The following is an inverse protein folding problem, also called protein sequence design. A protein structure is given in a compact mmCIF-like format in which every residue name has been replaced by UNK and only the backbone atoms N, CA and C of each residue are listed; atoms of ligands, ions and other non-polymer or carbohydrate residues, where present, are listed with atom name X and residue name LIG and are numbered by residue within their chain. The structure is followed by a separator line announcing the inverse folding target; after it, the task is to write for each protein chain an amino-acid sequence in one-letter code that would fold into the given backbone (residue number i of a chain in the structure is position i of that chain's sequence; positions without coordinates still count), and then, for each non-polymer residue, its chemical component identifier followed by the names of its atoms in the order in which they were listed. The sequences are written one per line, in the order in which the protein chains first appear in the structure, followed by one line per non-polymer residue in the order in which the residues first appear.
data_IF_481483249161
#
_entry.id   IF_481483249161
#
_cell.length_a   1.000
_cell.length_b   1.000
_cell.length_c   1.000
_cell.angle_alpha   90.00
_cell.angle_beta   90.00
_cell.angle_gamma   90.00
#
_symmetry.space_group_name_H-M   'P 1'
#
loop_
_entity.id
_entity.type
_entity.pdbx_description
1 polymer ?
#
# COMPACT_ATOMS: atom_id res chain seq x y z
N UNK A 1 -26.22 -28.79 -27.58
CA UNK A 1 -25.32 -28.01 -28.19
C UNK A 1 -24.69 -26.86 -27.29
N UNK A 2 -25.74 -25.79 -26.96
CA UNK A 2 -25.50 -24.65 -26.46
C UNK A 2 -24.77 -24.85 -24.82
N UNK A 3 -25.10 -26.19 -23.96
CA UNK A 3 -24.87 -26.12 -22.81
C UNK A 3 -23.53 -27.15 -22.98
N UNK A 4 -22.93 -27.76 -24.23
CA UNK A 4 -21.92 -28.23 -24.02
C UNK A 4 -20.57 -27.22 -24.60
N UNK A 5 -20.97 -26.04 -25.10
CA UNK A 5 -20.04 -24.92 -25.55
C UNK A 5 -19.87 -24.22 -24.36
N UNK A 6 -21.18 -23.76 -23.70
CA UNK A 6 -20.88 -23.10 -22.58
C UNK A 6 -19.80 -23.89 -21.39
N UNK A 7 -19.61 -25.23 -21.31
CA UNK A 7 -19.22 -26.09 -19.98
C UNK A 7 -17.96 -26.19 -20.76
N UNK A 8 -17.28 -26.17 -22.00
CA UNK A 8 -16.05 -26.19 -22.78
C UNK A 8 -15.66 -24.62 -22.38
N UNK A 9 -16.76 -24.01 -22.83
CA UNK A 9 -15.94 -22.02 -22.71
C UNK A 9 -15.93 -22.24 -21.38
N UNK A 10 -16.68 -22.46 -20.29
CA UNK A 10 -16.07 -22.26 -18.70
C UNK A 10 -15.04 -23.03 -18.50
N UNK A 11 -14.74 -24.53 -18.77
CA UNK A 11 -13.20 -24.98 -18.83
C UNK A 11 -12.23 -24.66 -19.08
N UNK A 12 -12.11 -23.86 -20.30
CA UNK A 12 -10.73 -23.25 -21.07
C UNK A 12 -10.73 -22.09 -20.64
N UNK A 13 -11.59 -21.40 -20.07
CA UNK A 13 -11.63 -20.35 -19.13
C UNK A 13 -10.95 -20.35 -17.69
N UNK A 14 -11.12 -21.56 -17.17
CA UNK A 14 -10.13 -21.94 -15.78
C UNK A 14 -8.99 -22.40 -16.45
N UNK A 15 -8.56 -23.28 -17.11
CA UNK A 15 -7.68 -24.02 -17.80
C UNK A 15 -6.53 -22.08 -17.63
N UNK A 16 -7.09 -21.33 -18.92
CA UNK A 16 -6.47 -20.33 -19.08
C UNK A 16 -5.83 -19.34 -17.55
N UNK A 17 -7.15 -19.47 -16.71
CA UNK A 17 -7.00 -18.81 -15.35
C UNK A 17 -6.03 -19.31 -14.37
N UNK A 18 -5.67 -20.83 -14.65
CA UNK A 18 -4.35 -21.67 -13.72
C UNK A 18 -2.99 -21.07 -14.40
N UNK A 19 -2.86 -19.96 -15.70
CA UNK A 19 -1.54 -19.89 -16.17
C UNK A 19 -0.99 -18.41 -15.87
N UNK A 20 -0.84 -18.19 -14.27
CA UNK A 20 -0.57 -17.05 -13.59
C UNK A 20 -1.48 -16.19 -13.16
N UNK A 21 -1.62 -16.52 -12.08
CA UNK A 21 -1.82 -15.43 -10.90
C UNK A 21 -0.90 -14.22 -10.68
N UNK A 22 -0.71 -13.41 -11.44
CA UNK A 22 0.32 -12.35 -10.84
C UNK A 22 -0.05 -11.43 -10.08
N UNK A 23 0.45 -11.27 -9.11
CA UNK A 23 0.20 -10.36 -7.81
C UNK A 23 0.23 -11.82 -6.38
N UNK A 24 0.42 -11.03 -5.21
CA UNK A 24 1.14 -11.46 -4.05
C UNK A 24 0.18 -12.79 -3.94
N UNK A 25 -0.43 -12.94 -4.48
CA UNK A 25 -1.83 -14.13 -3.80
C UNK A 25 -2.05 -13.88 -2.45
N UNK A 26 -2.35 -12.73 -1.90
CA UNK A 26 -2.56 -12.66 0.16
C UNK A 26 -3.00 -14.24 0.50
N UNK A 27 -4.78 -14.18 0.13
CA UNK A 27 -5.50 -14.85 0.76
C UNK A 27 -5.11 -16.31 0.66
N UNK A 28 -4.90 -16.04 -0.83
CA UNK A 28 -4.25 -17.83 -1.10
C UNK A 28 -2.92 -18.49 0.15
N UNK A 29 -2.08 -17.13 -0.32
CA UNK A 29 -1.39 -17.40 1.31
C UNK A 29 -1.98 -17.72 2.57
N UNK A 30 -2.67 -16.91 3.08
CA UNK A 30 -3.56 -17.24 4.24
C UNK A 30 -3.80 -18.69 4.49
N UNK A 31 -4.54 -19.01 3.65
CA UNK A 31 -5.28 -20.67 3.77
C UNK A 31 -4.27 -21.49 3.15
N UNK A 32 -3.59 -21.30 2.62
CA UNK A 32 -1.76 -22.30 2.73
C UNK A 32 -1.53 -22.27 4.24
N UNK A 33 -1.40 -21.13 4.82
CA UNK A 33 -0.78 -20.77 5.85
C UNK A 33 -1.72 -21.81 7.16
N UNK A 34 -2.88 -21.56 7.09
CA UNK A 34 -3.69 -22.16 8.01
C UNK A 34 -3.82 -24.14 7.42
N UNK A 35 -4.02 -24.07 6.53
CA UNK A 35 -3.54 -25.67 6.20
C UNK A 35 -2.59 -26.60 7.06
N UNK A 36 -0.90 -26.09 6.73
CA UNK A 36 0.01 -25.93 7.10
C UNK A 36 0.16 -26.28 8.33
N UNK A 37 -0.78 -25.30 8.76
CA UNK A 37 -0.75 -25.32 10.65
C UNK A 37 -1.92 -26.16 11.27
N UNK A 38 -2.68 -27.03 10.52
CA UNK A 38 -4.04 -27.49 10.72
C UNK A 38 -3.43 -29.22 11.36
N UNK A 39 -2.42 -29.72 10.41
CA UNK A 39 -2.04 -31.04 10.64
C UNK A 39 -0.30 -30.77 10.68
N UNK A 40 0.56 -32.33 11.82
CA UNK A 40 1.93 -31.89 11.85
C UNK A 40 2.01 -32.87 10.86
N UNK A 41 1.42 -33.82 9.98
CA UNK A 41 2.27 -34.95 8.86
C UNK A 41 1.76 -34.48 7.40
N UNK A 42 2.87 -34.52 7.01
CA UNK A 42 2.84 -34.10 5.12
C UNK A 42 2.10 -34.89 4.61
N UNK A 43 1.51 -35.81 5.11
CA UNK A 43 0.45 -36.52 3.88
C UNK A 43 -1.23 -36.23 4.35
N UNK A 44 -1.15 -36.09 5.58
CA UNK A 44 -2.36 -35.46 6.35
C UNK A 44 -2.88 -33.95 5.70
N UNK A 45 -1.70 -33.46 5.77
CA UNK A 45 -1.58 -32.09 4.64
C UNK A 45 -1.80 -31.92 3.28
N UNK A 46 -1.51 -33.10 2.93
CA UNK A 46 -1.77 -33.49 1.22
C UNK A 46 -3.33 -33.40 0.97
N UNK A 47 -4.06 -34.63 2.25
CA UNK A 47 -5.35 -34.70 2.10
C UNK A 47 -6.01 -33.49 2.31
N UNK A 48 -5.69 -32.72 3.51
CA UNK A 48 -6.50 -31.75 3.54
C UNK A 48 -6.57 -30.92 2.81
N UNK A 49 -5.34 -30.54 2.05
CA UNK A 49 -5.23 -29.81 0.76
C UNK A 49 -6.47 -29.75 -0.18
N UNK A 50 -6.45 -31.31 -0.35
CA UNK A 50 -7.05 -31.75 -1.29
C UNK A 50 -8.81 -31.61 -1.17
N UNK A 51 -8.88 -31.46 -0.06
CA UNK A 51 -10.02 -31.60 0.97
C UNK A 51 -10.72 -30.20 0.76
N UNK A 52 -10.05 -29.03 0.99
CA UNK A 52 -9.60 -27.79 1.19
C UNK A 52 -9.93 -27.18 -0.38
N UNK A 53 -10.06 -28.23 -1.56
CA UNK A 53 -9.55 -28.02 -2.55
C UNK A 53 -11.14 -26.27 -3.03
N UNK A 54 -11.59 -26.85 -2.42
CA UNK A 54 -13.05 -25.58 -3.20
C UNK A 54 -12.61 -24.02 -2.37
N UNK A 55 -11.72 -24.17 -1.27
CA UNK A 55 -11.76 -22.93 -0.08
C UNK A 55 -10.41 -22.55 -0.94
N UNK A 56 -9.94 -23.26 -1.89
CA UNK A 56 -8.53 -22.79 -2.54
C UNK A 56 -8.52 -22.02 -3.37
N UNK A 57 -10.04 -22.53 -4.57
CA UNK A 57 -10.92 -21.99 -5.88
C UNK A 57 -11.21 -20.69 -5.31
N UNK A 58 -12.10 -20.39 -4.69
CA UNK A 58 -12.53 -19.30 -4.19
C UNK A 58 -11.07 -18.12 -3.25
N UNK A 59 -10.51 -18.54 -3.07
CA UNK A 59 -8.77 -17.78 -2.70
C UNK A 59 -9.19 -17.31 -3.68
N UNK A 60 -8.51 -18.16 -4.49
CA UNK A 60 -7.35 -17.98 -6.02
C UNK A 60 -8.68 -16.83 -6.62
N UNK A 61 -9.49 -17.04 -7.09
CA UNK A 61 -10.47 -16.03 -7.79
C UNK A 61 -10.73 -14.58 -6.69
N UNK A 62 -10.57 -15.03 -5.46
CA UNK A 62 -10.72 -13.59 -4.45
C UNK A 62 -9.26 -12.82 -4.81
N UNK A 63 -8.02 -13.01 -4.61
CA UNK A 63 -6.69 -12.97 -4.48
C UNK A 63 -6.83 -12.32 -6.47
N UNK A 64 -7.50 -12.44 -7.34
CA UNK A 64 -7.19 -12.52 -9.40
C UNK A 64 -8.15 -11.05 -9.32
N UNK A 65 -9.43 -11.36 -8.66
CA UNK A 65 -10.53 -10.22 -8.85
C UNK A 65 -10.19 -9.01 -8.52
N UNK A 66 -9.94 -9.04 -7.02
CA UNK A 66 -9.70 -8.40 -6.01
C UNK A 66 -8.58 -7.47 -5.45
N UNK A 67 -7.76 -8.64 -4.84
CA UNK A 67 -6.85 -8.38 -4.00
C UNK A 67 -5.65 -8.25 -5.13
N UNK A 68 -5.15 -8.55 -5.97
CA UNK A 68 -4.05 -8.54 -6.63
C UNK A 68 -4.33 -7.62 -7.85
N UNK A 69 -5.62 -7.18 -8.22
CA UNK A 69 -5.75 -5.89 -9.08
C UNK A 69 -5.98 -4.31 -8.31
N UNK A 70 -5.98 -4.73 -6.95
CA UNK A 70 -5.95 -3.21 -5.90
C UNK A 70 -4.33 -3.34 -5.50
N UNK A 71 -3.99 -4.90 -5.20
CA UNK A 71 -1.81 -4.46 -5.58
C UNK A 71 -1.49 -3.89 -6.70
N UNK A 72 -2.01 -4.00 -7.78
CA UNK A 72 -1.62 -3.58 -8.87
C UNK A 72 -1.44 -1.58 -9.03
N UNK A 73 -3.21 -1.21 -8.62
CA UNK A 73 -3.59 0.21 -9.15
C UNK A 73 -2.68 0.99 -8.11
N UNK A 74 -2.68 0.27 -6.71
CA UNK A 74 -2.33 0.58 -5.47
C UNK A 74 -0.69 0.57 -5.11
N UNK A 75 -0.18 0.10 -5.66
CA UNK A 75 1.10 -0.26 -5.38
C UNK A 75 1.42 -1.30 -4.47
N UNK A 76 1.00 -1.47 -3.55
CA UNK A 76 0.74 -2.84 -2.36
C UNK A 76 -0.21 -3.23 -1.97
N UNK A 77 -0.31 -4.32 -2.08
CA UNK A 77 -1.50 -5.38 -1.19
C UNK A 77 -1.92 -4.94 0.24
N UNK A 78 -3.30 -4.25 -0.05
CA UNK A 78 -3.81 -3.60 1.13
C UNK A 78 -3.70 -5.17 2.53
N UNK A 79 -4.18 -6.29 1.94
CA UNK A 79 -3.95 -7.34 3.41
C UNK A 79 -2.82 -7.43 3.76
N UNK A 80 -1.43 -7.33 2.83
CA UNK A 80 0.01 -7.77 3.77
C UNK A 80 0.86 -6.72 3.25
N UNK A 81 0.79 -5.50 2.62
CA UNK A 81 1.37 -4.48 2.27
C UNK A 81 2.69 -4.71 1.20
N UNK A 82 2.64 -6.12 0.69
CA UNK A 82 3.96 -6.61 -0.19
C UNK A 82 3.59 -5.48 -1.17
N UNK A 83 4.68 -5.03 -2.23
CA UNK A 83 4.93 -4.29 -3.07
C UNK A 83 4.38 -5.06 -4.40
N UNK A 84 3.48 -4.74 -5.52
CA UNK A 84 3.28 -5.39 -6.43
C UNK A 84 4.49 -5.62 -7.44
N UNK A 85 4.86 -6.98 -7.79
CA UNK A 85 5.66 -7.81 -8.59
C UNK A 85 6.18 -6.91 -9.91
N UNK A 86 5.50 -6.22 -10.29
CA UNK A 86 5.82 -5.43 -11.32
C UNK A 86 6.64 -3.92 -10.61
N UNK A 87 6.82 -3.65 -9.65
CA UNK A 87 7.52 -2.65 -8.68
C UNK A 87 8.76 -2.85 -9.01
N UNK A 88 9.17 -4.22 -9.36
CA UNK A 88 10.33 -4.99 -9.22
C UNK A 88 11.48 -4.14 -9.75
N UNK A 89 12.29 -3.32 -9.37
CA UNK A 89 13.83 -3.47 -10.17
C UNK A 89 14.42 -4.94 -10.54
N UNK A 90 14.28 -4.70 -12.12
CA UNK A 90 15.13 -5.48 -13.20
C UNK A 90 15.96 -4.96 -13.92
N UNK A 91 16.33 -5.73 -14.38
CA UNK A 91 17.41 -5.64 -15.79
C UNK A 91 16.50 -5.66 -17.04
N UNK A 92 15.65 -4.96 -17.68
CA UNK A 92 14.91 -4.68 -18.67
C UNK A 92 15.63 -5.03 -19.82
N UNK A 93 14.64 -5.49 -21.04
CA UNK A 93 15.27 -5.81 -22.26
C UNK A 93 14.52 -4.45 -23.56
N UNK A 94 14.04 -3.86 -22.98
CA UNK A 94 13.37 -2.46 -22.94
C UNK A 94 13.16 -1.47 -22.08
N UNK A 95 13.38 -0.19 -22.44
CA UNK A 95 13.00 0.70 -21.47
C UNK A 95 12.57 1.86 -21.74
N UNK A 96 11.10 1.66 -21.66
CA UNK A 96 10.33 3.31 -21.77
C UNK A 96 10.11 4.14 -21.11
N UNK A 97 10.57 3.85 -20.15
CA UNK A 97 10.45 4.57 -18.63
C UNK A 97 10.76 6.28 -19.24
N UNK A 98 11.84 6.34 -19.84
CA UNK A 98 12.34 8.04 -20.44
C UNK A 98 11.76 8.54 -21.74
N UNK A 99 10.79 7.68 -22.26
CA UNK A 99 9.87 8.55 -23.24
C UNK A 99 8.18 8.44 -22.12
N UNK A 100 8.06 8.22 -21.30
CA UNK A 100 6.98 8.35 -20.59
C UNK A 100 6.95 9.16 -19.24
N UNK A 101 5.73 9.96 -19.32
CA UNK A 101 5.59 10.99 -17.99
C UNK A 101 5.88 10.50 -16.65
N UNK A 102 6.52 11.24 -16.32
CA UNK A 102 7.07 10.49 -14.11
C UNK A 102 5.55 10.20 -13.77
N UNK A 103 4.30 10.89 -14.21
CA UNK A 103 3.18 10.29 -13.36
C UNK A 103 2.99 8.75 -13.87
N UNK A 104 3.13 8.19 -15.15
CA UNK A 104 2.72 7.42 -15.59
C UNK A 104 4.40 5.96 -14.94
N UNK A 105 5.33 6.11 -14.00
CA UNK A 105 5.86 5.46 -13.59
C UNK A 105 6.03 4.86 -12.64
N UNK A 106 4.43 5.29 -11.76
CA UNK A 106 4.45 4.50 -10.68
C UNK A 106 2.81 4.58 -10.25
N UNK A 107 2.29 3.59 -9.60
CA UNK A 107 1.16 3.52 -9.21
C UNK A 107 0.40 4.19 -8.96
N UNK A 108 -0.96 4.36 -9.85
CA UNK A 108 -1.57 5.78 -9.69
C UNK A 108 -2.34 6.12 -8.75
N UNK A 109 -3.11 5.20 -8.19
CA UNK A 109 -3.13 5.68 -7.04
C UNK A 109 -2.41 5.42 -5.85
N UNK A 110 -2.26 6.08 -5.24
CA UNK A 110 -1.16 5.96 -3.94
C UNK A 110 -1.65 4.73 -2.83
N UNK A 111 -0.74 4.19 -2.10
CA UNK A 111 -1.44 3.28 -1.28
C UNK A 111 -2.88 3.48 -0.17
N UNK A 112 -3.90 2.47 -0.56
CA UNK A 112 -4.97 2.69 0.19
C UNK A 112 -4.68 3.06 1.10
N UNK A 113 -3.63 1.82 1.90
CA UNK A 113 -3.01 2.27 3.28
C UNK A 113 -2.03 3.34 4.11
N UNK A 114 -1.96 4.25 2.99
CA UNK A 114 -1.54 5.63 2.92
C UNK A 114 -2.08 6.55 3.23
N UNK A 115 -3.56 6.43 3.49
CA UNK A 115 -4.23 7.50 4.29
C UNK A 115 -4.15 8.36 5.57
N UNK A 116 -2.39 8.46 5.52
CA UNK A 116 -2.08 9.83 6.32
C UNK A 116 -2.75 11.10 6.85
N UNK A 117 -4.21 10.19 8.70
CA UNK A 117 -4.71 11.47 8.51
C UNK A 117 -4.08 11.77 9.67
N UNK A 118 -3.66 12.84 10.12
CA UNK A 118 -3.40 13.20 11.62
C UNK A 118 -4.43 12.66 12.27
N UNK A 119 -3.91 12.08 13.50
CA UNK A 119 -4.94 11.39 14.62
C UNK A 119 -5.02 11.80 15.80
N UNK A 120 -3.77 12.36 16.57
CA UNK A 120 -3.37 13.09 17.07
C UNK A 120 -2.06 14.08 17.00
N UNK A 121 -2.29 15.06 17.62
CA UNK A 121 -1.38 16.43 17.59
C UNK A 121 -0.72 16.24 19.12
N UNK A 122 0.50 16.35 19.46
CA UNK A 122 1.18 16.95 20.52
C UNK A 122 1.76 18.72 20.31
N UNK A 123 1.29 19.58 20.52
CA UNK A 123 2.47 20.83 20.28
C UNK A 123 2.87 20.94 21.79
N UNK A 124 4.00 21.27 21.91
CA UNK A 124 5.41 21.06 22.86
C UNK A 124 6.31 22.75 22.31
N UNK A 125 6.22 23.78 23.36
CA UNK A 125 7.34 24.64 23.40
C UNK A 125 8.35 23.84 23.59
N UNK A 126 9.51 24.07 23.02
CA UNK A 126 10.74 23.86 23.15
C UNK A 126 11.98 24.72 24.12
N UNK A 127 12.04 25.73 23.85
CA UNK A 127 12.34 26.88 24.00
C UNK A 127 11.50 28.11 23.17
N UNK A 128 11.93 29.34 23.65
CA UNK A 128 11.10 30.57 22.91
C UNK A 128 11.40 30.74 21.60
N UNK A 129 12.36 30.21 20.45
CA UNK A 129 12.51 30.06 19.29
C UNK A 129 11.83 28.97 18.49
N UNK A 130 11.72 27.50 19.34
CA UNK A 130 11.53 26.10 18.89
C UNK A 130 10.04 25.58 19.71
N UNK A 131 9.24 25.66 18.68
CA UNK A 131 7.99 25.12 18.76
C UNK A 131 7.97 23.70 18.26
N UNK A 132 7.51 22.31 18.72
CA UNK A 132 7.47 20.88 18.06
C UNK A 132 6.33 20.57 18.28
N UNK A 133 6.04 19.59 17.42
CA UNK A 133 4.49 19.02 16.90
C UNK A 133 4.76 17.73 16.78
N UNK A 134 4.47 16.75 17.95
CA UNK A 134 4.41 15.17 17.86
C UNK A 134 3.00 15.08 16.89
N UNK A 135 3.39 14.15 15.90
CA UNK A 135 2.51 13.80 15.10
C UNK A 135 2.39 12.60 15.24
N UNK A 136 0.81 12.03 15.33
CA UNK A 136 0.60 10.24 15.29
C UNK A 136 -0.59 10.24 14.12
N UNK A 137 -0.15 9.46 13.10
CA UNK A 137 -0.96 9.98 12.12
C UNK A 137 -1.79 7.92 12.65
N UNK A 138 -2.93 8.21 11.55
CA UNK A 138 -3.58 6.77 11.68
C UNK A 138 -3.25 5.73 11.93
N UNK A 139 -1.80 5.57 10.75
CA UNK A 139 -1.84 3.88 10.46
C UNK A 139 -0.72 3.82 11.41
N UNK A 140 -0.60 4.54 12.50
CA UNK A 140 0.17 4.39 13.88
C UNK A 140 1.91 5.21 13.53
N UNK A 141 2.02 5.62 12.46
CA UNK A 141 3.60 6.25 12.21
C UNK A 141 3.35 7.50 12.79
N UNK A 142 4.49 8.13 13.34
CA UNK A 142 5.04 9.46 14.11
C UNK A 142 5.80 10.13 13.28
N UNK A 143 5.59 11.58 12.96
CA UNK A 143 6.35 12.15 12.68
C UNK A 143 6.73 13.21 13.84
N UNK A 144 7.99 14.41 13.63
CA UNK A 144 7.92 15.46 13.76
C UNK A 144 7.96 16.70 13.45
N UNK A 145 6.84 17.42 13.76
CA UNK A 145 7.20 18.75 12.97
C UNK A 145 7.65 19.69 14.18
N UNK A 146 8.77 20.58 13.27
CA UNK A 146 9.25 22.12 14.10
C UNK A 146 9.58 23.41 13.64
N UNK A 147 8.94 23.85 14.49
CA UNK A 147 8.93 25.72 13.93
C UNK A 147 10.50 26.21 14.49
N UNK A 148 11.47 26.41 13.89
CA UNK A 148 12.53 26.99 14.57
C UNK A 148 12.31 28.46 14.08
N UNK A 149 12.62 29.49 14.80
CA UNK A 149 12.26 30.85 14.74
C UNK A 149 14.26 31.55 14.18
N UNK A 150 14.54 31.96 13.07
CA UNK A 150 15.58 32.40 12.97
C UNK A 150 14.95 33.88 12.84
N UNK A 151 15.06 35.17 13.85
CA UNK A 151 15.46 36.41 13.64
C UNK A 151 13.86 36.53 12.88
N UNK A 152 13.60 36.74 11.18
CA UNK A 152 12.60 37.14 11.44
C UNK A 152 11.59 36.16 10.20
N UNK A 153 12.18 35.33 10.46
CA UNK A 153 12.03 34.22 9.70
C UNK A 153 11.64 32.94 10.52
N UNK A 154 10.56 32.03 10.12
CA UNK A 154 10.23 30.66 10.72
C UNK A 154 10.67 29.71 10.06
N UNK A 155 11.13 28.79 10.24
CA UNK A 155 11.83 27.49 9.30
C UNK A 155 10.74 26.30 10.06
N UNK A 156 9.97 25.83 8.56
CA UNK A 156 9.80 24.60 9.27
C UNK A 156 9.95 23.38 9.02
N UNK A 157 10.24 21.98 9.56
CA UNK A 157 10.76 20.96 9.57
C UNK A 157 9.83 19.44 9.83
N UNK A 158 10.32 18.79 8.44
CA UNK A 158 9.24 17.60 9.48
C UNK A 158 10.63 16.29 9.41
N UNK A 159 11.03 15.68 10.14
CA UNK A 159 12.06 14.51 10.42
C UNK A 159 13.35 15.24 10.44
N UNK A 160 13.42 16.34 10.50
CA UNK A 160 14.38 17.05 10.20
C UNK A 160 14.99 17.69 8.87
N UNK A 161 14.04 17.48 7.64
CA UNK A 161 13.74 18.05 6.32
C UNK A 161 13.22 19.41 6.35
N UNK A 162 13.47 20.60 5.81
CA UNK A 162 13.29 21.49 5.48
C UNK A 162 12.16 21.64 4.70
N UNK A 163 10.72 21.66 5.20
CA UNK A 163 9.71 21.88 4.46
C UNK A 163 8.81 23.13 3.92
N UNK A 164 9.03 24.01 5.11
CA UNK A 164 8.67 25.34 4.11
C UNK A 164 9.89 26.49 5.19
N UNK A 165 9.45 27.70 4.56
CA UNK A 165 9.88 28.76 5.41
C UNK A 165 8.74 30.44 5.46
N UNK A 166 8.63 30.87 6.48
CA UNK A 166 7.61 32.11 6.40
C UNK A 166 8.34 33.48 7.26
N UNK A 167 7.77 34.71 6.44
CA UNK A 167 8.07 35.53 7.64
C UNK A 167 7.33 35.58 8.94
N UNK A 168 7.53 36.57 9.79
CA UNK A 168 7.10 36.83 10.73
C UNK A 168 5.85 37.76 11.00
N UNK A 169 6.02 38.84 9.70
CA UNK A 169 4.68 39.56 8.97
C UNK A 169 4.29 38.97 8.28
N UNK A 170 3.84 37.67 7.38
CA UNK A 170 3.07 36.71 7.08
C UNK A 170 2.49 36.19 7.80
N UNK A 171 3.04 35.44 8.95
CA UNK A 171 2.85 34.74 10.21
C UNK A 171 1.33 35.65 10.77
N UNK A 172 1.69 37.16 11.10
CA UNK A 172 1.37 37.83 12.03
C UNK A 172 -0.20 38.17 11.15
N UNK A 173 0.03 38.85 9.83
CA UNK A 173 -1.54 38.74 8.92
C UNK A 173 -1.94 37.78 8.91
N UNK A 174 -1.51 36.29 8.33
CA UNK A 174 -2.27 35.23 8.75
C UNK A 174 -3.35 35.08 9.95
N UNK A 175 -2.51 35.45 11.42
CA UNK A 175 -3.25 34.87 12.63
C UNK A 175 -4.18 35.86 12.60
N UNK A 176 -4.14 37.50 12.05
CA UNK A 176 -5.01 38.44 11.99
C UNK A 176 -6.52 38.04 11.53
N UNK A 177 -6.23 36.87 9.97
CA UNK A 177 -7.39 36.44 9.21
C UNK A 177 -8.16 35.81 9.57
N UNK A 178 -7.71 34.89 11.11
CA UNK A 178 -8.59 33.84 12.15
C UNK A 178 -8.67 34.43 13.17
N UNK A 179 -8.74 35.27 13.83
CA UNK A 179 -8.59 36.26 14.92
C UNK A 179 -10.44 36.76 14.58
#
# INVERSE_FOLDING_TARGET
MKKAIAKIGALTAVAVSLSGCVGSNAVTGYVMGFNLKAVDNRYARGGLNMLMAPVYGVAIAADYIVFNSLEFWTGKNPLNGKPHIFDKKMDTYIDVNHQLDKSLTTAPVGPLTNNRVIEQGQMQQIDENTVQMDITYNNGEKATLMGVREGDFVTYYIDGEVVAKTSMDELAAYAQTRA
#
